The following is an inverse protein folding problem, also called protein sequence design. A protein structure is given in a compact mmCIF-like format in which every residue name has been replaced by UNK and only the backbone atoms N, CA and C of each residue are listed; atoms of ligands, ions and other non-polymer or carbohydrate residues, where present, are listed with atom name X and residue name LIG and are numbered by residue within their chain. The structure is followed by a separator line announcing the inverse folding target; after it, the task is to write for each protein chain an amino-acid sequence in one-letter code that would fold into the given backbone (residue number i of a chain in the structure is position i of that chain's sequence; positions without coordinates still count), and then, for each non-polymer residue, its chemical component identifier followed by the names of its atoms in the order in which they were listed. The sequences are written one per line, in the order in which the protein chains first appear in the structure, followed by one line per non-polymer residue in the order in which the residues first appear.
data_IF_200956678439
#
_entry.id   IF_200956678439
#
_cell.length_a   1.000
_cell.length_b   1.000
_cell.length_c   1.000
_cell.angle_alpha   90.00
_cell.angle_beta   90.00
_cell.angle_gamma   90.00
#
_symmetry.space_group_name_H-M   'P 1'
#
loop_
_entity.id
_entity.type
_entity.pdbx_description
1 polymer ?
#
# COMPACT_ATOMS: atom_id res chain seq x y z
N UNK A 1 -28.14 -16.20 -17.46
CA UNK A 1 -27.67 -15.83 -15.94
C UNK A 1 -27.37 -14.56 -16.25
N UNK A 2 -27.69 -13.36 -16.10
CA UNK A 2 -27.88 -11.53 -15.88
C UNK A 2 -26.96 -11.52 -14.31
N UNK A 3 -26.66 -10.42 -14.65
CA UNK A 3 -25.75 -10.42 -14.22
C UNK A 3 -25.60 -8.98 -14.27
N UNK A 4 -24.98 -7.93 -13.17
CA UNK A 4 -25.03 -6.42 -13.36
C UNK A 4 -23.21 -6.25 -13.05
N UNK A 5 -22.34 -5.81 -14.52
CA UNK A 5 -21.18 -5.67 -14.31
C UNK A 5 -20.52 -4.03 -14.21
N UNK A 6 -20.11 -3.63 -12.96
CA UNK A 6 -19.49 -2.00 -13.14
C UNK A 6 -18.42 -2.15 -13.82
N UNK A 7 -18.67 -1.07 -14.64
CA UNK A 7 -17.64 -0.33 -15.52
C UNK A 7 -16.63 0.83 -15.07
N UNK A 8 -15.35 0.56 -14.45
CA UNK A 8 -14.66 1.96 -13.55
C UNK A 8 -14.51 2.68 -14.76
N UNK A 9 -14.11 4.40 -14.65
CA UNK A 9 -14.15 5.21 -15.09
C UNK A 9 -12.96 5.04 -16.33
N UNK A 10 -11.78 4.56 -16.56
CA UNK A 10 -11.08 4.38 -17.14
C UNK A 10 -11.56 3.34 -18.49
N UNK A 11 -12.09 2.38 -17.81
CA UNK A 11 -12.97 1.34 -19.48
C UNK A 11 -14.54 2.35 -19.69
N UNK A 12 -15.00 3.49 -19.09
CA UNK A 12 -16.35 3.62 -19.76
C UNK A 12 -16.18 4.50 -21.34
N UNK A 13 -15.54 4.47 -21.84
CA UNK A 13 -15.07 4.92 -23.13
C UNK A 13 -15.61 3.61 -24.16
N UNK A 14 -15.22 2.50 -23.24
CA UNK A 14 -15.10 1.21 -24.10
C UNK A 14 -16.94 0.42 -23.89
N UNK A 15 -17.36 1.48 -23.45
CA UNK A 15 -18.74 0.75 -22.92
C UNK A 15 -19.95 1.84 -23.00
N UNK A 16 -19.24 2.68 -24.59
CA UNK A 16 -20.21 3.68 -24.43
C UNK A 16 -21.08 4.48 -23.38
N UNK A 17 -19.33 5.06 -22.47
CA UNK A 17 -19.32 5.65 -21.50
C UNK A 17 -20.44 5.51 -20.12
N UNK A 18 -20.96 4.00 -20.43
CA UNK A 18 -21.88 3.02 -19.33
C UNK A 18 -21.27 3.12 -18.47
N UNK A 19 -21.56 3.28 -16.82
CA UNK A 19 -20.45 3.30 -15.65
C UNK A 19 -21.30 1.38 -15.01
N UNK A 20 -22.11 1.37 -15.73
CA UNK A 20 -22.97 -0.29 -15.52
C UNK A 20 -23.29 -1.09 -16.97
N UNK A 21 -22.87 -1.90 -17.29
CA UNK A 21 -23.50 -2.88 -18.13
C UNK A 21 -23.67 -4.37 -17.94
N UNK A 22 -24.76 -4.56 -18.61
CA UNK A 22 -25.51 -6.20 -18.08
C UNK A 22 -24.72 -7.16 -18.91
N UNK A 23 -24.25 -8.34 -18.25
CA UNK A 23 -23.56 -9.39 -18.55
C UNK A 23 -24.39 -10.73 -18.43
N UNK A 24 -23.42 -11.53 -18.96
CA UNK A 24 -24.40 -12.94 -19.06
C UNK A 24 -23.28 -14.15 -18.52
N UNK A 25 -23.81 -14.70 -18.02
CA UNK A 25 -22.82 -15.71 -17.64
C UNK A 25 -23.11 -16.90 -16.46
N UNK A 26 -22.83 -18.13 -16.53
CA UNK A 26 -22.93 -19.01 -15.49
C UNK A 26 -21.68 -18.93 -14.41
N UNK A 27 -20.32 -18.72 -14.99
CA UNK A 27 -19.08 -18.49 -14.24
C UNK A 27 -18.82 -17.13 -14.50
N UNK A 28 -17.75 -16.55 -14.09
CA UNK A 28 -16.96 -15.28 -14.54
C UNK A 28 -16.16 -15.77 -15.47
N UNK A 29 -15.58 -16.62 -16.17
CA UNK A 29 -15.16 -17.09 -17.38
C UNK A 29 -16.15 -16.97 -18.27
N UNK A 30 -17.27 -17.32 -18.15
CA UNK A 30 -18.22 -17.13 -19.34
C UNK A 30 -18.71 -15.19 -19.14
N UNK A 31 -18.80 -14.98 -18.01
CA UNK A 31 -19.51 -12.98 -18.13
C UNK A 31 -17.97 -12.73 -19.26
N UNK A 32 -16.71 -13.08 -18.66
CA UNK A 32 -15.82 -12.29 -19.28
C UNK A 32 -16.14 -12.61 -20.94
N UNK A 33 -16.13 -13.15 -21.64
CA UNK A 33 -16.47 -14.19 -22.98
C UNK A 33 -17.60 -13.19 -23.39
N UNK A 34 -18.79 -13.33 -22.40
CA UNK A 34 -19.78 -12.21 -22.83
C UNK A 34 -19.21 -11.22 -23.35
N UNK A 35 -18.93 -10.70 -22.43
CA UNK A 35 -17.99 -8.71 -22.48
C UNK A 35 -17.47 -8.27 -23.22
N UNK A 36 -16.50 -9.75 -23.75
CA UNK A 36 -15.57 -9.42 -24.64
C UNK A 36 -16.00 -9.39 -26.30
N UNK A 37 -16.88 -10.52 -26.11
CA UNK A 37 -17.87 -10.04 -27.83
C UNK A 37 -18.33 -9.22 -27.78
N UNK A 38 -19.55 -8.52 -26.92
CA UNK A 38 -20.19 -7.12 -26.76
C UNK A 38 -19.33 -6.41 -27.19
N UNK A 39 -18.20 -6.51 -26.40
CA UNK A 39 -17.20 -5.06 -26.43
C UNK A 39 -16.07 -5.58 -26.45
N UNK A 40 -15.52 -5.24 -27.99
CA UNK A 40 -14.05 -5.82 -28.11
C UNK A 40 -13.02 -5.21 -27.84
N UNK A 41 -13.31 -3.85 -27.42
CA UNK A 41 -12.46 -3.13 -26.93
C UNK A 41 -12.44 -2.78 -25.97
N UNK A 42 -12.71 -3.09 -25.23
CA UNK A 42 -12.82 -3.79 -24.02
C UNK A 42 -11.93 -5.18 -23.75
N UNK A 43 -12.68 -6.28 -24.50
CA UNK A 43 -12.06 -7.35 -24.26
C UNK A 43 -10.41 -7.48 -24.46
N UNK A 44 -9.82 -6.51 -25.60
CA UNK A 44 -8.42 -6.20 -25.99
C UNK A 44 -7.83 -6.02 -24.19
N UNK A 45 -8.47 -5.73 -23.11
CA UNK A 45 -8.03 -4.92 -22.25
C UNK A 45 -8.31 -6.26 -20.87
N UNK A 46 -9.07 -7.09 -21.26
CA UNK A 46 -9.34 -8.51 -20.06
C UNK A 46 -8.35 -9.50 -20.77
N UNK A 47 -8.23 -9.24 -21.50
CA UNK A 47 -7.49 -10.87 -22.32
C UNK A 47 -5.88 -10.23 -22.71
N UNK A 48 -5.36 -11.53 -22.36
CA UNK A 48 -4.24 -11.15 -22.78
C UNK A 48 -4.05 -12.00 -24.41
N UNK A 49 -2.40 -11.72 -24.74
CA UNK A 49 -2.18 -12.63 -25.83
C UNK A 49 -2.35 -13.98 -26.31
N UNK A 50 -2.47 -14.94 -24.57
CA UNK A 50 -2.97 -16.05 -24.76
C UNK A 50 -4.62 -15.98 -24.38
N UNK A 51 -5.20 -15.46 -24.45
CA UNK A 51 -6.94 -15.15 -23.90
C UNK A 51 -6.59 -15.46 -22.54
N UNK A 52 -5.92 -15.00 -21.31
CA UNK A 52 -6.07 -15.33 -20.45
C UNK A 52 -6.42 -14.00 -19.71
N UNK A 53 -6.80 -13.82 -18.05
CA UNK A 53 -7.24 -12.15 -17.49
C UNK A 53 -5.85 -11.61 -17.04
N UNK A 54 -5.47 -10.67 -17.78
CA UNK A 54 -3.95 -9.95 -17.39
C UNK A 54 -4.30 -9.87 -15.56
N UNK A 55 -3.12 -10.28 -14.99
CA UNK A 55 -2.58 -10.26 -13.76
C UNK A 55 -2.88 -8.73 -12.73
N UNK A 56 -3.08 -7.51 -14.49
CA UNK A 56 -3.19 -6.32 -13.54
C UNK A 56 -4.37 -6.16 -13.70
N UNK A 57 -5.67 -6.61 -13.56
CA UNK A 57 -7.41 -6.73 -14.01
C UNK A 57 -7.78 -7.89 -13.04
N UNK A 58 -8.69 -6.99 -11.63
CA UNK A 58 -9.01 -7.65 -10.65
C UNK A 58 -10.02 -7.66 -11.02
N UNK A 59 -11.16 -8.91 -10.51
CA UNK A 59 -12.43 -8.80 -10.62
C UNK A 59 -13.13 -9.27 -9.56
N UNK A 60 -14.12 -8.52 -8.68
CA UNK A 60 -15.17 -8.89 -7.81
C UNK A 60 -16.41 -9.50 -8.12
N UNK A 61 -17.38 -10.24 -6.91
CA UNK A 61 -18.45 -10.92 -7.40
C UNK A 61 -19.01 -10.36 -5.85
N UNK A 62 -19.84 -9.44 -5.74
CA UNK A 62 -20.69 -9.00 -5.00
C UNK A 62 -19.16 -8.56 -3.71
N UNK A 63 -18.35 -7.94 -4.04
CA UNK A 63 -17.28 -7.24 -3.26
C UNK A 63 -16.62 -8.17 -2.67
N UNK A 64 -16.25 -9.60 -3.43
CA UNK A 64 -15.27 -10.52 -2.97
C UNK A 64 -14.33 -10.72 -4.14
N UNK A 65 -13.13 -10.65 -4.12
CA UNK A 65 -12.54 -10.90 -5.27
C UNK A 65 -12.37 -12.31 -5.63
N UNK A 66 -12.24 -12.40 -6.91
CA UNK A 66 -12.36 -14.04 -7.39
C UNK A 66 -10.93 -14.94 -7.06
N UNK A 67 -10.34 -14.24 -6.96
CA UNK A 67 -8.94 -14.78 -6.27
C UNK A 67 -9.07 -16.10 -5.08
N UNK A 68 -9.87 -15.23 -4.12
CA UNK A 68 -10.76 -15.60 -2.79
C UNK A 68 -11.48 -16.94 -2.82
N UNK A 69 -12.13 -16.86 -3.95
CA UNK A 69 -13.10 -17.92 -4.36
C UNK A 69 -13.02 -19.02 -5.55
N UNK A 70 -13.15 -19.36 -6.79
CA UNK A 70 -12.85 -20.11 -7.69
C UNK A 70 -12.08 -19.62 -9.20
N UNK A 71 -11.60 -18.74 -8.29
CA UNK A 71 -11.23 -17.79 -9.74
C UNK A 71 -12.14 -17.44 -10.91
N UNK A 72 -11.63 -17.69 -12.27
CA UNK A 72 -12.74 -17.65 -13.31
C UNK A 72 -13.75 -18.38 -13.27
N UNK A 73 -13.34 -19.88 -12.42
CA UNK A 73 -14.74 -20.50 -12.43
C UNK A 73 -15.69 -20.50 -11.27
N UNK A 74 -15.56 -19.06 -10.72
CA UNK A 74 -16.55 -18.31 -9.92
C UNK A 74 -18.36 -18.94 -10.25
N UNK A 75 -18.81 -19.16 -9.65
CA UNK A 75 -20.21 -19.15 -9.81
C UNK A 75 -20.95 -17.98 -9.66
N UNK A 76 -21.82 -17.72 -10.94
CA UNK A 76 -22.75 -16.34 -10.87
C UNK A 76 -24.12 -16.83 -10.26
N UNK A 77 -24.93 -15.86 -10.18
CA UNK A 77 -26.03 -15.82 -9.90
C UNK A 77 -26.54 -14.72 -10.56
N UNK A 78 -27.87 -14.86 -10.65
CA UNK A 78 -29.07 -13.61 -11.24
C UNK A 78 -28.89 -12.57 -10.28
N UNK A 79 -28.41 -11.33 -10.47
CA UNK A 79 -28.63 -10.39 -9.77
C UNK A 79 -27.51 -9.81 -9.27
N UNK A 80 -26.28 -11.10 -9.09
CA UNK A 80 -24.79 -10.69 -8.92
C UNK A 80 -24.22 -9.29 -9.28
N UNK A 81 -23.55 -8.50 -8.72
CA UNK A 81 -22.90 -7.93 -8.92
C UNK A 81 -21.47 -7.92 -8.98
N UNK A 82 -20.65 -7.65 -10.60
CA UNK A 82 -19.53 -8.23 -10.60
C UNK A 82 -18.43 -6.66 -11.04
N UNK A 83 -17.84 -6.43 -10.57
CA UNK A 83 -16.89 -5.13 -10.75
C UNK A 83 -15.11 -5.59 -11.55
N UNK A 84 -15.29 -5.21 -12.46
CA UNK A 84 -13.79 -5.35 -13.12
C UNK A 84 -12.84 -4.40 -13.07
N UNK A 85 -11.76 -4.25 -12.56
CA UNK A 85 -11.07 -3.41 -11.94
C UNK A 85 -10.01 -3.14 -12.51
N UNK A 86 -9.42 -2.34 -13.07
CA UNK A 86 -7.47 -2.26 -13.65
C UNK A 86 -7.51 -1.73 -12.22
N UNK A 87 -5.90 -2.80 -12.10
CA UNK A 87 -4.56 -2.34 -11.41
C UNK A 87 -4.44 -0.84 -11.68
N UNK A 88 -4.85 0.28 -11.75
CA UNK A 88 -4.60 1.55 -12.18
C UNK A 88 -3.11 2.22 -11.23
N UNK A 89 -2.22 1.25 -10.36
CA UNK A 89 -1.56 1.70 -9.93
C UNK A 89 -0.59 0.21 -9.94
N UNK A 90 0.55 0.36 -10.76
CA UNK A 90 1.45 -0.69 -11.02
C UNK A 90 2.29 -1.34 -10.00
N UNK A 91 1.80 -1.27 -8.97
CA UNK A 91 2.34 -2.30 -7.93
C UNK A 91 2.27 -3.63 -7.95
N UNK A 92 3.20 -4.50 -7.93
CA UNK A 92 2.83 -5.58 -7.55
C UNK A 92 1.73 -6.54 -6.94
N UNK A 93 1.61 -7.55 -7.35
CA UNK A 93 0.47 -8.45 -6.77
C UNK A 93 0.66 -8.66 -5.03
N UNK A 94 -0.22 -8.77 -4.67
CA UNK A 94 -0.47 -8.84 -3.40
C UNK A 94 -0.33 -10.72 -3.28
N UNK A 95 0.64 -11.19 -2.20
CA UNK A 95 0.91 -12.24 -2.09
C UNK A 95 -0.10 -12.92 -1.01
N UNK A 96 -0.74 -13.77 -0.76
CA UNK A 96 -1.69 -14.63 -0.44
C UNK A 96 -1.50 -14.47 1.38
N UNK A 97 -0.66 -14.24 1.66
CA UNK A 97 -0.17 -13.89 3.25
C UNK A 97 -0.46 -12.78 3.54
N UNK A 98 -0.21 -11.57 2.18
CA UNK A 98 0.00 -10.08 2.29
C UNK A 98 -1.81 -9.41 2.33
N UNK A 99 -2.33 -10.31 1.40
CA UNK A 99 -3.83 -10.53 1.66
C UNK A 99 -4.72 -10.90 2.39
N UNK A 100 -4.04 -11.75 3.42
CA UNK A 100 -4.44 -12.04 4.34
C UNK A 100 -4.50 -10.86 5.35
N UNK A 101 -2.95 -10.77 5.63
CA UNK A 101 -2.50 -9.69 6.84
C UNK A 101 -3.26 -8.64 6.57
N UNK A 102 -3.79 -7.86 5.17
CA UNK A 102 -4.23 -6.10 4.83
C UNK A 102 -5.41 -6.32 4.58
N UNK A 103 -6.72 -7.74 4.54
CA UNK A 103 -7.61 -7.79 4.26
C UNK A 103 -8.69 -6.85 4.99
N UNK A 104 -8.44 -6.86 6.13
CA UNK A 104 -9.31 -5.16 6.60
C UNK A 104 -9.18 -3.95 6.03
N UNK A 105 -7.85 -3.83 5.40
CA UNK A 105 -7.38 -2.90 4.76
C UNK A 105 -7.91 -2.63 3.86
N UNK A 106 -8.23 -3.68 2.89
CA UNK A 106 -8.09 -3.42 1.59
C UNK A 106 -10.17 -3.29 1.35
N UNK A 107 -10.86 -3.95 2.74
CA UNK A 107 -12.12 -3.59 2.19
C UNK A 107 -12.53 -2.02 2.72
N UNK A 108 -11.53 -1.52 2.89
CA UNK A 108 -12.07 0.37 2.92
C UNK A 108 -11.93 0.64 1.57
N UNK A 109 -13.50 1.21 1.29
CA UNK A 109 -13.56 1.76 -0.49
C UNK A 109 -12.31 2.76 -0.46
N UNK A 110 -12.18 3.12 0.45
CA UNK A 110 -10.85 4.48 -0.57
C UNK A 110 -9.71 4.25 -0.44
N UNK A 111 -9.55 2.75 0.13
CA UNK A 111 -8.42 2.55 0.27
C UNK A 111 -8.00 1.24 -1.08
N UNK A 112 -8.71 0.17 -0.76
CA UNK A 112 -8.56 -1.24 -1.94
C UNK A 112 -7.62 -1.81 -1.99
N UNK A 113 -7.58 -2.94 -2.88
CA UNK A 113 -6.30 -3.32 -3.15
C UNK A 113 -5.21 -2.26 -4.21
N UNK A 114 -5.80 -1.80 -4.92
CA UNK A 114 -5.02 -0.34 -5.47
C UNK A 114 -4.06 0.28 -4.40
N UNK A 115 -5.11 0.58 -3.49
CA UNK A 115 -4.32 1.46 -2.19
C UNK A 115 -3.53 0.66 -1.29
N UNK A 116 -3.51 -0.13 -1.16
CA UNK A 116 -3.08 -1.41 -0.59
C UNK A 116 -1.22 -1.51 -1.23
N UNK A 117 -1.65 -1.81 -2.21
CA UNK A 117 0.08 -1.92 -3.31
C UNK A 117 0.74 -0.80 -3.03
N UNK A 118 -0.02 0.47 -2.99
CA UNK A 118 0.59 1.56 -3.05
C UNK A 118 1.38 2.08 -2.05
N UNK A 119 0.51 1.13 -0.80
CA UNK A 119 1.53 1.20 0.45
C UNK A 119 2.73 0.83 0.73
N UNK A 120 2.60 -0.56 -0.27
CA UNK A 120 3.73 -1.58 -0.12
C UNK A 120 4.83 -1.29 -1.08
N UNK A 121 4.50 -0.19 -1.71
CA UNK A 121 5.88 0.67 -3.12
C UNK A 121 6.21 1.60 -2.21
N UNK A 122 5.32 2.30 -0.97
CA UNK A 122 5.72 3.34 -0.66
C UNK A 122 7.24 3.49 0.21
N UNK A 123 7.83 4.48 0.59
CA UNK A 123 9.28 4.81 1.41
C UNK A 123 8.83 5.92 1.96
N UNK A 124 8.73 5.57 3.46
CA UNK A 124 8.68 6.77 3.96
C UNK A 124 9.58 6.82 5.02
N UNK A 125 9.95 8.31 4.99
CA UNK A 125 11.55 8.75 6.28
C UNK A 125 10.71 8.98 7.39
N UNK A 126 11.06 8.51 8.31
CA UNK A 126 10.87 9.11 9.90
C UNK A 126 12.14 9.88 10.48
N UNK A 127 11.87 10.95 10.84
CA UNK A 127 13.22 11.41 11.31
C UNK A 127 12.64 11.74 12.96
N UNK A 128 13.89 10.86 13.67
CA UNK A 128 13.57 10.88 15.23
C UNK A 128 13.19 9.54 15.30
N UNK A 129 13.08 8.40 16.54
CA UNK A 129 12.98 7.13 16.75
C UNK A 129 12.22 7.49 17.93
N UNK A 130 12.02 8.53 18.66
CA UNK A 130 11.33 8.72 19.76
C UNK A 130 9.67 8.92 20.07
N UNK A 131 9.36 9.90 21.05
CA UNK A 131 7.92 9.02 21.54
C UNK A 131 6.65 9.66 20.29
N UNK A 132 7.14 10.51 19.29
CA UNK A 132 6.17 10.50 18.57
C UNK A 132 6.64 9.65 17.30
N UNK A 133 7.89 9.65 16.56
CA UNK A 133 8.42 8.56 15.30
C UNK A 133 8.39 7.37 16.58
N UNK A 134 7.86 6.77 17.27
CA UNK A 134 7.79 5.25 17.59
C UNK A 134 6.06 5.04 16.80
N UNK A 135 4.99 5.41 17.53
CA UNK A 135 3.87 5.06 17.37
C UNK A 135 3.83 5.89 15.86
N UNK A 136 4.34 6.19 15.29
CA UNK A 136 3.89 6.52 13.59
C UNK A 136 5.38 5.41 12.96
N UNK A 137 6.09 4.91 13.30
CA UNK A 137 6.66 3.40 12.63
C UNK A 137 6.27 2.41 12.70
N UNK A 138 5.30 2.07 14.05
CA UNK A 138 4.29 0.68 14.28
C UNK A 138 3.40 1.15 13.48
N UNK A 139 2.16 1.93 13.37
CA UNK A 139 0.75 2.51 12.41
C UNK A 139 1.66 2.19 11.11
N UNK A 140 3.04 2.79 10.46
CA UNK A 140 2.94 2.60 8.92
C UNK A 140 3.17 1.36 8.51
N UNK A 141 4.06 0.27 9.46
CA UNK A 141 4.79 -0.50 9.68
C UNK A 141 3.37 -1.53 9.06
N UNK A 142 2.45 -1.70 10.43
CA UNK A 142 1.05 -2.39 10.47
C UNK A 142 0.29 -1.80 9.32
N UNK A 143 0.05 -0.76 8.39
CA UNK A 143 -0.15 -0.69 7.50
C UNK A 143 0.64 -0.88 6.08
N UNK A 144 1.26 -1.59 6.12
CA UNK A 144 2.33 -2.44 5.04
C UNK A 144 2.94 -1.39 4.56
N UNK A 145 3.34 -0.09 4.89
CA UNK A 145 4.38 0.92 4.15
C UNK A 145 5.57 0.08 3.56
N UNK A 146 5.96 -0.55 2.52
CA UNK A 146 6.88 -1.45 2.29
C UNK A 146 8.77 -0.78 2.61
N UNK A 147 8.99 0.24 2.67
CA UNK A 147 10.42 0.40 3.28
C UNK A 147 9.62 2.16 4.62
N UNK A 148 10.38 1.81 5.24
CA UNK A 148 10.86 2.76 6.80
C UNK A 148 12.29 3.19 6.31
N UNK A 149 12.61 4.68 6.09
CA UNK A 149 13.82 5.27 6.60
C UNK A 149 13.81 5.66 8.38
N UNK A 150 14.31 5.14 9.16
CA UNK A 150 14.83 5.15 10.50
C UNK A 150 15.60 6.64 10.93
N UNK A 151 15.69 7.62 10.82
CA UNK A 151 16.73 8.60 11.12
C UNK A 151 16.97 8.74 12.64
N UNK A 152 18.15 8.49 13.71
CA UNK A 152 17.85 8.74 15.14
C UNK A 152 19.91 8.60 15.19
N UNK A 153 20.54 9.37 16.16
CA UNK A 153 21.57 9.25 16.61
C UNK A 153 21.58 8.84 17.76
N UNK A 154 20.71 8.66 19.07
CA UNK A 154 21.20 8.72 20.25
C UNK A 154 20.96 7.03 20.08
N UNK A 155 21.11 6.59 21.68
CA UNK A 155 20.92 5.15 22.20
C UNK A 155 20.20 5.52 23.01
N UNK A 156 19.65 4.23 23.59
CA UNK A 156 18.34 4.08 24.12
C UNK A 156 18.74 4.25 25.78
N UNK A 157 17.70 4.98 26.54
CA UNK A 157 17.80 5.61 27.97
C UNK A 157 16.83 4.48 28.70
N UNK A 158 17.18 4.28 29.50
CA UNK A 158 15.81 3.48 30.58
C UNK A 158 14.68 4.82 30.97
N UNK A 159 14.87 6.12 31.16
CA UNK A 159 13.88 7.18 31.12
C UNK A 159 12.69 7.34 29.88
N UNK A 160 13.11 6.69 28.76
CA UNK A 160 12.46 6.86 27.27
C UNK A 160 11.34 6.02 27.55
N UNK A 161 12.00 5.02 28.06
CA UNK A 161 10.50 3.57 28.00
C UNK A 161 9.33 3.44 28.26
N UNK A 162 9.22 5.29 29.00
CA UNK A 162 7.99 5.48 29.50
C UNK A 162 6.69 5.84 28.32
N UNK A 163 7.38 6.33 27.10
CA UNK A 163 6.74 6.61 25.99
C UNK A 163 7.00 6.10 24.63
N UNK A 164 8.25 5.94 24.47
CA UNK A 164 8.83 5.19 23.13
C UNK A 164 8.98 4.01 23.00
N UNK A 165 8.09 3.65 22.42
CA UNK A 165 6.91 2.17 22.68
C UNK A 165 7.58 1.36 21.09
N UNK A 166 8.39 1.89 20.69
CA UNK A 166 9.78 1.00 19.91
C UNK A 166 10.74 0.08 20.78
N UNK A 167 10.67 0.47 21.65
CA UNK A 167 12.05 0.42 22.58
C UNK A 167 11.35 -0.57 23.42
N UNK A 168 12.45 -1.55 23.85
CA UNK A 168 12.00 -2.28 25.29
C UNK A 168 13.32 -2.64 26.72
N UNK A 169 12.83 -2.83 27.64
CA UNK A 169 14.08 -2.29 28.88
C UNK A 169 15.35 -3.29 28.12
N UNK A 170 15.22 -4.92 27.46
CA UNK A 170 16.58 -5.46 27.12
C UNK A 170 17.59 -4.59 25.90
N UNK A 171 16.81 -3.37 25.59
CA UNK A 171 17.93 -2.80 24.62
C UNK A 171 18.40 -1.50 24.98
N UNK A 172 18.23 -1.00 26.32
CA UNK A 172 18.69 0.16 27.07
C UNK A 172 20.49 -0.18 26.96
N UNK A 173 20.60 1.16 26.41
CA UNK A 173 22.09 1.34 25.82
C UNK A 173 22.57 1.00 24.36
N UNK A 174 21.14 0.26 23.87
CA UNK A 174 21.43 -0.03 22.33
C UNK A 174 21.08 1.44 21.48
N UNK A 175 21.97 1.64 19.90
CA UNK A 175 21.52 2.58 19.33
C UNK A 175 19.86 2.16 18.95
N UNK A 176 18.99 3.26 18.87
CA UNK A 176 17.56 3.67 18.74
C UNK A 176 17.08 2.62 17.39
N UNK A 177 17.54 3.62 16.38
CA UNK A 177 17.46 2.82 15.24
C UNK A 177 17.30 1.38 14.84
N UNK A 178 18.28 0.85 15.65
CA UNK A 178 18.34 -1.05 15.43
C UNK A 178 17.47 -1.33 16.19
N UNK A 179 16.84 -1.13 17.36
CA UNK A 179 16.13 -1.37 18.25
C UNK A 179 14.47 -1.57 17.61
N UNK A 180 14.60 0.19 16.94
CA UNK A 180 13.30 0.26 15.85
C UNK A 180 13.19 -0.88 14.54
N UNK A 181 14.12 -1.40 14.27
CA UNK A 181 14.49 -2.11 12.98
C UNK A 181 13.84 -3.55 13.13
N UNK A 182 14.45 -4.00 14.75
CA UNK A 182 14.20 -5.44 15.15
C UNK A 182 12.45 -5.70 15.51
N UNK A 183 12.09 -4.13 15.83
CA UNK A 183 10.69 -4.19 16.66
C UNK A 183 9.63 -4.00 15.43
N UNK A 184 9.91 -3.52 14.77
CA UNK A 184 9.18 -3.14 12.89
C UNK A 184 9.13 -4.64 12.27
N UNK A 185 9.84 -5.23 12.50
CA UNK A 185 10.09 -6.44 11.79
C UNK A 185 9.49 -7.70 12.76
N UNK A 186 9.50 -7.77 14.08
CA UNK A 186 8.35 -8.56 14.93
C UNK A 186 6.57 -8.02 14.28
N UNK A 187 6.96 -6.65 14.13
CA UNK A 187 5.18 -6.57 13.76
C UNK A 187 4.69 -7.00 12.53
N UNK A 188 5.43 -6.56 11.50
CA UNK A 188 5.21 -7.08 10.08
C UNK A 188 6.83 -6.90 9.07
N UNK A 189 6.93 -8.31 9.18
CA UNK A 189 8.55 -8.90 8.37
C UNK A 189 8.54 -8.29 6.99
N UNK A 190 7.23 -8.15 6.33
CA UNK A 190 7.55 -7.73 4.73
C UNK A 190 8.01 -6.07 4.82
N UNK A 191 7.63 -5.39 5.93
CA UNK A 191 8.59 -4.02 6.11
C UNK A 191 10.40 -3.89 5.90
N UNK A 192 10.55 -3.40 5.05
CA UNK A 192 12.18 -3.42 4.75
C UNK A 192 12.66 -1.58 5.57
N UNK A 193 13.08 -1.78 6.54
CA UNK A 193 13.81 -0.90 7.54
C UNK A 193 15.11 -0.18 7.10
N UNK A 194 15.13 0.63 7.02
CA UNK A 194 16.74 1.26 6.91
C UNK A 194 16.78 2.58 7.80
N UNK A 195 18.07 1.96 8.70
CA UNK A 195 18.35 2.70 9.52
C UNK A 195 19.19 3.53 9.36
N UNK A 196 19.60 5.09 9.30
CA UNK A 196 19.90 6.56 9.58
C UNK A 196 20.52 6.58 10.89
N UNK A 197 21.53 5.98 11.31
CA UNK A 197 22.31 6.14 12.49
C UNK A 197 22.98 7.43 12.44
N UNK A 198 22.25 8.32 12.32
CA UNK A 198 22.82 9.48 12.29
C UNK A 198 21.97 10.90 12.63
N UNK A 199 22.79 12.47 13.21
CA UNK A 199 22.36 13.09 12.79
C UNK A 199 22.28 14.01 11.59
N UNK A 200 20.34 14.55 11.59
CA UNK A 200 19.88 15.19 10.27
C UNK A 200 20.26 16.45 11.01
N UNK A 201 21.23 16.93 9.66
CA UNK A 201 21.94 18.45 9.30
C UNK A 201 21.52 18.65 8.02
N UNK A 202 21.87 20.15 7.49
CA UNK A 202 22.35 20.69 6.48
C UNK A 202 23.02 19.62 5.44
N UNK A 203 24.05 19.40 5.72
CA UNK A 203 24.98 18.69 4.82
C UNK A 203 24.21 17.14 4.56
N UNK A 204 23.54 16.88 5.22
CA UNK A 204 22.69 15.26 4.99
C UNK A 204 21.50 15.21 4.51
N UNK A 205 20.89 16.11 4.74
CA UNK A 205 19.15 16.18 5.39
C UNK A 205 18.89 15.66 3.12
N UNK A 206 19.47 16.33 2.40
CA UNK A 206 18.61 17.02 0.58
C UNK A 206 19.16 14.93 0.30
N UNK A 207 20.22 14.75 1.07
CA UNK A 207 20.53 13.49 0.38
C UNK A 207 19.74 11.92 0.95
N UNK A 208 19.53 12.50 1.73
CA UNK A 208 18.60 11.32 2.59
C UNK A 208 17.31 11.01 2.78
N UNK A 209 16.63 12.53 2.36
CA UNK A 209 15.76 13.14 2.27
C UNK A 209 14.96 12.44 0.46
N UNK A 210 15.92 12.74 -0.29
CA UNK A 210 15.75 12.49 -1.94
C UNK A 210 15.34 10.53 -2.16
N UNK A 211 15.71 9.74 -1.21
CA UNK A 211 15.64 8.70 -1.15
C UNK A 211 13.90 7.85 -1.15
N UNK A 212 13.30 9.00 -0.74
CA UNK A 212 11.70 8.44 -0.07
C UNK A 212 10.86 9.51 -0.72
N UNK A 213 9.60 8.58 -0.65
CA UNK A 213 8.25 9.62 -1.11
C UNK A 213 7.79 10.36 0.04
N UNK A 214 8.07 10.77 1.10
CA UNK A 214 7.12 10.94 2.12
C UNK A 214 8.11 11.09 3.49
N UNK A 215 7.83 12.66 4.39
CA UNK A 215 8.73 12.57 5.36
C UNK A 215 7.84 13.02 6.53
N UNK A 216 7.91 12.32 7.96
CA UNK A 216 7.35 12.67 9.02
C UNK A 216 8.25 13.33 10.01
N UNK A 217 8.03 14.18 10.27
CA UNK A 217 9.00 15.28 11.44
C UNK A 217 9.01 14.68 12.81
N UNK A 218 9.61 13.82 13.42
CA UNK A 218 9.30 12.91 14.69
C UNK A 218 10.21 14.06 15.91
N UNK A 219 10.88 15.13 15.70
CA UNK A 219 11.52 16.24 16.44
C UNK A 219 10.97 16.97 17.30
N UNK A 220 12.06 17.26 18.21
CA UNK A 220 11.50 18.02 19.66
C UNK A 220 12.15 19.21 19.91
N UNK A 221 12.84 19.47 18.59
CA UNK A 221 13.57 20.98 18.41
C UNK A 221 13.08 21.80 17.12
N UNK A 222 13.35 22.92 17.50
CA UNK A 222 13.18 23.95 16.29
C UNK A 222 14.26 23.81 15.19
N UNK A 223 15.08 23.69 15.43
CA UNK A 223 16.42 23.72 14.27
C UNK A 223 16.18 22.65 13.42
N UNK A 224 15.99 21.61 13.72
CA UNK A 224 16.00 20.20 12.92
C UNK A 224 14.01 20.90 12.03
N UNK A 225 13.56 20.74 12.90
CA UNK A 225 12.01 21.15 12.07
C UNK A 225 12.29 21.84 11.14
N UNK A 226 12.90 23.20 11.32
CA UNK A 226 13.18 24.05 9.66
C UNK A 226 14.26 23.52 9.08
N UNK A 227 14.88 22.64 9.34
CA UNK A 227 15.65 22.05 8.43
C UNK A 227 14.95 21.34 7.63
N UNK A 228 14.20 20.60 8.15
CA UNK A 228 13.07 19.45 7.71
C UNK A 228 12.23 20.22 6.92
N UNK A 229 11.88 21.21 6.66
CA UNK A 229 10.74 22.08 5.90
C UNK A 229 11.24 22.42 5.53
N UNK A 230 12.70 22.86 5.36
CA UNK A 230 13.22 23.72 4.02
C UNK A 230 14.16 22.39 3.33
N UNK A 231 14.49 21.21 3.61
CA UNK A 231 15.00 20.34 2.90
C UNK A 231 13.42 19.79 1.77
N UNK A 232 12.18 19.38 3.01
CA UNK A 232 11.40 18.96 1.84
C UNK A 232 10.66 19.99 0.74
N UNK A 233 10.99 21.06 0.82
CA UNK A 233 10.28 22.44 0.06
C UNK A 233 11.46 21.96 -1.21
N UNK A 234 12.79 21.90 -0.84
CA UNK A 234 13.59 21.87 -2.11
C UNK A 234 13.78 20.05 -2.68
N UNK A 235 12.91 19.56 -2.03
CA UNK A 235 13.01 18.04 -2.64
C UNK A 235 11.84 17.78 -2.93
N UNK A 236 10.70 18.34 -2.96
CA UNK A 236 9.42 18.62 -3.56
C UNK A 236 8.98 16.94 -2.69
N UNK A 237 9.16 16.90 -1.28
CA UNK A 237 8.34 15.77 -0.51
C UNK A 237 7.56 16.50 0.06
N UNK A 238 6.35 15.54 0.67
CA UNK A 238 5.35 15.93 1.20
C UNK A 238 6.37 15.82 2.86
N UNK A 239 5.67 17.05 3.67
CA UNK A 239 6.40 16.86 5.04
C UNK A 239 4.94 16.59 5.96
N UNK A 240 4.89 16.17 7.01
CA UNK A 240 4.03 15.96 8.18
C UNK A 240 4.58 16.03 9.46
#
# INVERSE_FOLDING_TARGET
MAVTVYIPAPFRRLTANRSYVEGHGQTVAELLEDLTTRYPALGDMLQNEAGELPAHINIYVNNQEIHSLQGEATPLKDGDEVAVIPAIAGGQDLTPEQTLRYSRQIMIPQVGSAGQRKLLDARVLIVGAGGLGSPAAVYLAAAGVGTLGIVDNDQLDLSNLQRQILHHTPDVGRPKVESAQETIARYNPDVRVIPHRTRLTSANALEIIAQYDMVVGAVDNFATRYLLNDACYLTGKPFI
#
